data_IF_983785439066
#
_entry.id   IF_983785439066
#
_cell.length_a   1.000
_cell.length_b   1.000
_cell.length_c   1.000
_cell.angle_alpha   90.00
_cell.angle_beta   90.00
_cell.angle_gamma   90.00
#
_symmetry.space_group_name_H-M   'P 1'
#
loop_
_entity.id
_entity.type
_entity.pdbx_description
1 polymer ?
#
# COMPACT_ATOMS: atom_id res chain seq x y z
N UNK A 1 3.47 22.50 -2.05
CA UNK A 1 2.85 21.00 -2.62
C UNK A 1 3.73 20.91 -3.72
N UNK A 2 4.21 19.30 -3.94
CA UNK A 2 5.34 19.44 -5.47
C UNK A 2 4.74 18.57 -5.80
N UNK A 3 4.57 18.35 -7.56
CA UNK A 3 4.45 17.50 -8.21
C UNK A 3 5.71 16.21 -7.95
N UNK A 4 5.77 15.24 -8.35
CA UNK A 4 7.16 14.41 -7.96
C UNK A 4 6.99 13.13 -8.89
N UNK A 5 7.95 13.24 -9.85
CA UNK A 5 8.54 11.89 -10.63
C UNK A 5 8.85 11.03 -10.03
N UNK A 6 8.61 9.58 -10.85
CA UNK A 6 8.71 8.36 -10.41
C UNK A 6 10.32 8.06 -9.75
N UNK A 7 11.43 8.62 -9.99
CA UNK A 7 13.01 8.86 -9.30
C UNK A 7 12.80 9.72 -8.34
N UNK A 8 11.92 11.09 -8.19
CA UNK A 8 11.68 11.37 -7.03
C UNK A 8 11.05 10.58 -5.76
N UNK A 9 9.97 10.01 -6.11
CA UNK A 9 9.40 8.86 -5.57
C UNK A 9 10.17 8.17 -4.75
N UNK A 10 11.25 6.97 -5.67
CA UNK A 10 11.89 6.42 -5.82
C UNK A 10 12.91 6.90 -4.04
N UNK A 11 13.62 8.04 -4.62
CA UNK A 11 14.54 9.07 -3.39
C UNK A 11 13.75 9.16 -2.10
N UNK A 12 12.66 9.45 -2.19
CA UNK A 12 11.84 9.76 -1.39
C UNK A 12 11.65 8.11 -0.01
N UNK A 13 11.23 7.17 -0.89
CA UNK A 13 11.39 5.75 -0.44
C UNK A 13 12.48 5.51 0.04
N UNK A 14 13.77 5.85 -0.42
CA UNK A 14 14.85 5.30 0.04
C UNK A 14 15.40 5.79 1.39
N UNK A 15 14.71 4.40 2.30
CA UNK A 15 14.44 3.66 3.53
C UNK A 15 14.97 2.45 3.79
N UNK A 16 15.15 1.95 4.65
CA UNK A 16 15.50 0.78 5.12
C UNK A 16 14.19 -0.11 5.03
N UNK A 17 13.26 0.43 5.84
CA UNK A 17 12.13 -0.54 5.77
C UNK A 17 11.22 -0.68 4.95
N UNK A 18 11.52 0.23 3.47
CA UNK A 18 11.29 0.32 2.09
C UNK A 18 11.74 -1.06 1.49
N UNK A 19 13.06 -0.95 1.78
CA UNK A 19 14.22 -1.84 0.93
C UNK A 19 13.81 -3.27 1.74
N UNK A 20 13.32 -3.47 2.41
CA UNK A 20 13.15 -4.72 3.44
C UNK A 20 11.79 -5.14 3.19
N UNK A 21 10.49 -4.26 2.92
CA UNK A 21 9.49 -4.22 2.40
C UNK A 21 9.46 -5.66 0.95
N UNK A 22 10.30 -4.64 -0.11
CA UNK A 22 10.63 -5.16 -1.12
C UNK A 22 11.39 -6.30 -1.29
N UNK A 23 12.63 -6.08 -0.49
CA UNK A 23 13.36 -8.04 -0.43
C UNK A 23 12.07 -8.62 -0.16
N UNK A 24 11.37 -8.70 0.91
CA UNK A 24 10.31 -9.51 1.45
C UNK A 24 9.55 -9.93 0.44
N UNK A 25 8.82 -9.08 -0.48
CA UNK A 25 7.60 -9.15 -1.66
C UNK A 25 8.21 -10.04 -2.49
N UNK A 26 9.42 -9.19 -3.03
CA UNK A 26 10.59 -9.91 -4.10
C UNK A 26 10.86 -11.47 -4.08
N UNK A 27 11.28 -12.25 -3.12
CA UNK A 27 11.37 -13.28 -2.03
C UNK A 27 9.95 -13.71 -2.65
N UNK A 28 8.59 -13.49 -2.29
CA UNK A 28 7.67 -13.98 -2.15
C UNK A 28 7.24 -13.83 -3.80
N UNK A 29 7.53 -13.75 -4.82
CA UNK A 29 7.42 -13.20 -6.29
C UNK A 29 5.69 -12.41 -6.11
N UNK A 30 5.51 -11.75 -5.64
CA UNK A 30 3.58 -10.82 -5.16
C UNK A 30 4.46 -9.15 -5.14
N UNK A 31 3.44 -8.78 -6.38
CA UNK A 31 3.73 -7.37 -6.47
C UNK A 31 3.02 -6.69 -5.00
N UNK A 32 3.75 -5.40 -4.71
CA UNK A 32 3.59 -4.88 -3.49
C UNK A 32 3.88 -3.71 -3.68
N UNK A 33 2.93 -2.50 -3.08
CA UNK A 33 2.55 -1.18 -3.20
C UNK A 33 2.43 -0.41 -1.59
N UNK A 34 2.94 0.91 -1.35
CA UNK A 34 2.77 1.65 -0.59
C UNK A 34 1.65 2.67 -1.13
N UNK A 35 0.55 2.72 -0.28
CA UNK A 35 -0.27 3.11 -0.94
C UNK A 35 -1.72 4.37 0.08
N UNK A 36 -2.28 4.89 -0.22
CA UNK A 36 -2.89 5.62 0.92
C UNK A 36 -2.60 6.88 0.97
N UNK A 37 -2.99 6.84 2.10
CA UNK A 37 -2.60 8.78 3.06
C UNK A 37 -0.83 8.67 2.94
N UNK A 38 0.27 7.82 3.38
CA UNK A 38 1.33 7.83 3.07
C UNK A 38 1.77 8.57 1.45
N UNK A 39 1.36 8.22 0.35
CA UNK A 39 1.59 8.61 -0.46
C UNK A 39 0.98 10.01 -1.11
N UNK A 40 -0.26 10.26 -0.59
CA UNK A 40 -0.38 11.51 -0.80
C UNK A 40 -0.08 12.33 0.29
N UNK A 41 0.73 12.20 1.54
CA UNK A 41 1.29 12.84 2.36
C UNK A 41 2.84 12.94 1.78
N UNK A 42 3.08 12.27 1.14
CA UNK A 42 4.92 12.48 0.27
C UNK A 42 4.49 13.67 -0.90
N UNK A 43 3.41 14.09 -1.16
CA UNK A 43 2.61 15.33 -2.12
C UNK A 43 2.86 16.37 -1.52
N UNK A 44 2.01 16.20 -0.25
CA UNK A 44 2.14 17.46 0.91
C UNK A 44 2.95 17.52 1.53
N UNK A 45 4.51 16.66 1.54
CA UNK A 45 5.74 17.10 2.09
C UNK A 45 5.43 17.16 3.77
N UNK A 46 4.24 16.19 3.83
CA UNK A 46 4.12 15.45 5.21
C UNK A 46 4.62 14.29 5.97
N UNK A 47 5.62 14.40 7.00
CA UNK A 47 6.03 13.13 7.42
C UNK A 47 5.11 12.45 8.19
N UNK A 48 4.83 10.75 7.83
CA UNK A 48 3.79 10.25 8.34
C UNK A 48 5.41 8.58 9.15
N UNK A 49 4.84 7.97 10.05
CA UNK A 49 5.20 6.66 10.04
C UNK A 49 3.99 5.68 10.25
N UNK A 50 3.51 6.04 9.22
CA UNK A 50 2.55 4.65 9.78
C UNK A 50 1.98 4.45 8.01
N UNK A 51 2.28 3.36 7.80
CA UNK A 51 2.89 2.71 5.98
C UNK A 51 1.96 1.56 5.71
N UNK A 52 0.73 1.78 4.99
CA UNK A 52 -0.29 1.04 4.42
C UNK A 52 0.04 0.53 3.36
N UNK A 53 0.30 -0.92 3.04
CA UNK A 53 1.22 -1.99 2.02
C UNK A 53 -0.28 -2.48 1.22
N UNK A 54 -0.48 -2.60 0.03
CA UNK A 54 -0.91 -3.79 -0.23
C UNK A 54 -0.39 -4.21 -1.29
N UNK A 55 -0.72 -5.82 -0.50
CA UNK A 55 -0.13 -6.96 -1.90
C UNK A 55 -0.90 -7.51 -2.28
N UNK A 56 -0.65 -7.59 -3.83
CA UNK A 56 -1.32 -9.02 -4.81
C UNK A 56 -1.10 -10.30 -4.28
N UNK A 57 -1.46 -10.57 -3.36
CA UNK A 57 -1.09 -11.92 -3.32
C UNK A 57 -1.88 -11.53 -1.50
N UNK A 58 -1.22 -12.40 -0.82
CA UNK A 58 -1.11 -12.58 0.31
C UNK A 58 -0.27 -11.70 1.39
N UNK A 59 -0.94 -10.66 1.69
CA UNK A 59 -0.22 -9.56 2.74
C UNK A 59 0.42 -10.49 4.18
N UNK A 60 -0.62 -10.89 4.66
CA UNK A 60 0.11 -11.79 5.50
C UNK A 60 1.47 -12.30 5.84
N UNK A 61 1.57 -12.84 4.29
CA UNK A 61 2.90 -13.97 4.04
C UNK A 61 4.01 -12.89 3.80
N UNK A 62 3.90 -11.76 3.08
CA UNK A 62 5.02 -10.56 3.09
C UNK A 62 4.75 -9.79 4.44
N UNK A 63 3.92 -9.60 5.56
CA UNK A 63 4.64 -9.38 6.69
C UNK A 63 5.21 -10.38 7.39
N UNK A 64 4.90 -11.48 7.54
CA UNK A 64 5.40 -12.86 8.26
C UNK A 64 7.00 -12.29 7.69
N UNK A 65 7.56 -12.31 6.50
CA UNK A 65 8.77 -12.62 5.79
C UNK A 65 9.75 -11.64 6.10
N UNK A 66 8.69 -10.33 6.28
CA UNK A 66 9.56 -9.05 6.54
C UNK A 66 10.05 -8.93 8.07
N UNK A 67 9.03 -9.76 8.92
CA UNK A 67 9.52 -9.77 10.34
C UNK A 67 10.71 -10.64 10.65
N UNK A 68 10.75 -11.57 9.43
CA UNK A 68 12.01 -12.92 9.80
C UNK A 68 12.96 -11.79 9.25
N UNK A 69 13.12 -10.89 7.90
CA UNK A 69 13.94 -9.90 7.58
C UNK A 69 14.50 -9.18 8.75
N UNK A 70 13.83 -8.35 9.60
CA UNK A 70 13.74 -7.30 10.73
C UNK A 70 14.22 -7.66 12.13
N UNK A 71 14.18 -9.35 12.24
CA UNK A 71 14.35 -10.14 13.28
C UNK A 71 13.85 -9.60 14.82
N UNK A 72 14.49 -9.89 15.61
CA UNK A 72 13.90 -10.08 17.04
C UNK A 72 12.96 -8.43 17.45
N UNK A 73 13.57 -7.65 17.09
CA UNK A 73 12.62 -6.29 17.76
C UNK A 73 11.62 -5.72 16.82
N UNK A 74 10.79 -6.42 15.84
CA UNK A 74 9.88 -6.44 14.84
C UNK A 74 8.85 -7.26 15.65
N UNK A 75 7.49 -6.78 15.77
CA UNK A 75 6.25 -6.85 16.28
C UNK A 75 5.24 -7.31 15.33
N UNK A 76 4.73 -8.83 14.82
CA UNK A 76 3.92 -8.59 14.28
C UNK A 76 2.67 -9.18 14.55
N UNK A 77 1.63 -8.62 14.26
CA UNK A 77 0.11 -9.33 14.59
C UNK A 77 -0.87 -9.24 13.46
N UNK A 78 -1.36 -10.70 13.37
CA UNK A 78 -1.87 -10.93 12.19
C UNK A 78 -3.25 -11.42 12.82
N UNK A 79 -4.34 -10.78 11.68
CA UNK A 79 -5.77 -10.68 12.10
C UNK A 79 -6.05 -11.43 10.43
N UNK A 80 -6.50 -13.13 10.80
CA UNK A 80 -6.35 -13.32 9.72
C UNK A 80 -7.93 -13.51 8.86
N UNK A 81 -8.74 -13.22 9.96
CA UNK A 81 -10.41 -13.08 9.53
C UNK A 81 -10.47 -11.69 8.69
N UNK A 82 -9.45 -10.79 8.92
CA UNK A 82 -9.48 -9.84 7.60
C UNK A 82 -8.63 -9.70 6.70
N UNK A 83 -7.53 -10.78 6.62
CA UNK A 83 -6.55 -11.31 5.79
C UNK A 83 -5.43 -10.27 5.69
N UNK A 84 -5.76 -9.82 6.81
CA UNK A 84 -4.44 -8.26 7.39
C UNK A 84 -3.38 -8.82 8.31
N UNK A 85 -2.27 -7.87 8.13
CA UNK A 85 -1.16 -7.96 9.01
C UNK A 85 -0.40 -6.63 9.29
N UNK A 86 0.05 -6.64 10.61
CA UNK A 86 0.87 -5.34 11.18
C UNK A 86 2.19 -5.23 11.66
N UNK A 87 3.24 -4.93 11.19
CA UNK A 87 4.42 -4.85 11.60
C UNK A 87 5.18 -3.61 12.11
N UNK A 88 5.24 -3.84 13.47
CA UNK A 88 5.83 -2.83 14.93
C UNK A 88 7.21 -2.88 14.83
N UNK A 89 7.85 -1.48 14.28
CA UNK A 89 9.73 -1.65 13.93
C UNK A 89 10.17 -0.25 13.83
N UNK A 90 11.06 -0.28 15.65
CA UNK A 90 12.19 0.78 15.59
C UNK A 90 10.77 2.24 15.30
N UNK A 91 9.70 2.44 15.86
CA UNK A 91 8.88 3.65 15.95
C UNK A 91 7.97 3.48 14.41
N UNK A 92 7.94 2.72 13.44
CA UNK A 92 7.33 2.30 12.07
C UNK A 92 6.29 1.55 12.54
N UNK A 93 4.90 1.84 11.77
CA UNK A 93 3.71 0.94 11.99
C UNK A 93 3.79 0.62 10.28
N UNK A 94 3.55 -0.81 10.42
CA UNK A 94 3.27 -1.02 8.38
C UNK A 94 2.16 -2.09 8.31
N UNK A 95 1.10 -2.05 7.88
CA UNK A 95 -0.17 -2.43 7.79
C UNK A 95 -0.21 -3.39 6.71
N UNK A 96 -0.40 -4.49 6.33
CA UNK A 96 -0.16 -5.37 5.30
C UNK A 96 -1.78 -5.70 4.90
N UNK A 97 -2.11 -5.52 3.36
CA UNK A 97 -3.50 -6.24 3.22
C UNK A 97 -3.41 -6.64 2.12
N UNK A 98 -3.70 -8.14 1.67
CA UNK A 98 -4.32 -8.21 0.26
C UNK A 98 -5.53 -7.44 -0.49
N UNK A 99 -4.76 -7.44 -1.60
CA UNK A 99 -5.73 -6.68 -2.80
C UNK A 99 -7.14 -7.52 -2.84
N UNK A 100 -7.71 -6.71 -2.49
CA UNK A 100 -9.77 -7.04 -3.06
C UNK A 100 -10.45 -6.27 -3.72
N UNK A 101 -11.32 -7.40 -4.44
CA UNK A 101 -12.18 -7.09 -5.15
C UNK A 101 -13.27 -7.03 -4.50
N UNK A 102 -14.06 -6.02 -4.46
CA UNK A 102 -15.73 -6.50 -3.69
C UNK A 102 -16.85 -6.40 -4.78
N UNK A 103 -17.40 -7.25 -4.67
CA UNK A 103 -18.90 -7.50 -5.17
C UNK A 103 -20.16 -7.78 -4.65
N UNK A 104 -21.20 -7.35 -4.89
CA UNK A 104 -22.54 -7.93 -4.38
C UNK A 104 -23.30 -8.55 -5.16
N UNK A 105 -23.97 -9.70 -4.37
CA UNK A 105 -24.84 -10.59 -4.77
C UNK A 105 -26.04 -10.33 -5.10
N UNK A 106 -26.93 -10.60 -6.07
CA UNK A 106 -28.61 -10.13 -6.31
C UNK A 106 -29.08 -10.84 -4.75
N UNK A 107 -29.78 -9.69 -4.02
CA UNK A 107 -30.60 -10.11 -2.89
C UNK A 107 -29.57 -10.29 -1.39
N UNK A 108 -28.70 -9.23 -1.87
CA UNK A 108 -27.47 -9.83 -0.32
C UNK A 108 -26.85 -8.77 0.21
N UNK A 109 -26.99 -7.81 1.21
CA UNK A 109 -26.14 -6.56 1.50
C UNK A 109 -24.77 -6.89 1.84
N UNK A 110 -24.40 -8.11 2.26
CA UNK A 110 -22.77 -8.51 2.59
C UNK A 110 -22.26 -8.32 1.11
N UNK A 111 -21.27 -7.50 0.73
CA UNK A 111 -20.20 -7.81 -0.41
C UNK A 111 -19.55 -8.70 0.14
N UNK A 112 -19.13 -9.53 -1.32
CA UNK A 112 -18.45 -10.68 -1.57
C UNK A 112 -17.18 -10.09 -1.69
N UNK A 113 -16.16 -10.66 -1.08
CA UNK A 113 -14.44 -10.07 -0.86
C UNK A 113 -13.75 -11.62 -1.63
N UNK A 114 -13.11 -11.00 -2.81
CA UNK A 114 -12.07 -12.10 -3.29
C UNK A 114 -10.86 -11.62 -3.84
N UNK A 115 -10.16 -12.17 -3.95
CA UNK A 115 -8.17 -11.71 -4.47
C UNK A 115 -8.73 -10.95 -5.68
N UNK A 116 -8.01 -9.80 -5.32
CA UNK A 116 -7.98 -8.96 -6.70
C UNK A 116 -6.69 -7.97 -7.34
N UNK A 117 -6.93 -7.64 -8.54
CA UNK A 117 -5.31 -6.94 -8.43
C UNK A 117 -5.45 -5.23 -8.13
N UNK A 118 -4.35 -4.88 -8.22
CA UNK A 118 -4.50 -3.30 -7.70
C UNK A 118 -5.05 -2.59 -7.82
N UNK A 119 -5.50 -2.38 -8.94
CA UNK A 119 -6.80 -1.29 -9.57
C UNK A 119 -8.09 -1.52 -9.25
N UNK A 120 -8.28 -2.92 -8.94
CA UNK A 120 -9.54 -3.70 -7.97
C UNK A 120 -9.61 -3.05 -6.74
N UNK A 121 -8.28 -3.20 -6.29
CA UNK A 121 -7.74 -2.30 -4.53
C UNK A 121 -8.14 -1.27 -4.55
N UNK A 122 -7.27 -0.27 -5.52
CA UNK A 122 -7.95 1.15 -5.47
C UNK A 122 -9.16 2.25 -5.96
N UNK A 123 -10.07 0.79 -6.62
CA UNK A 123 -11.10 1.06 -7.20
C UNK A 123 -12.37 1.08 -5.66
N UNK A 124 -11.97 0.65 -4.74
CA UNK A 124 -13.11 0.46 -3.65
C UNK A 124 -12.31 1.59 -2.77
N UNK A 125 -11.44 2.34 -2.74
CA UNK A 125 -11.35 3.40 -1.92
C UNK A 125 -12.36 4.44 -1.70
N UNK A 126 -11.97 5.45 -0.43
CA UNK A 126 -13.11 6.53 -0.33
C UNK A 126 -12.91 7.54 -1.79
N UNK A 127 -11.83 7.84 -1.64
CA UNK A 127 -11.20 8.96 -2.38
C UNK A 127 -10.26 8.59 -3.45
N UNK A 128 -10.30 9.63 -4.21
CA UNK A 128 -9.16 9.31 -5.64
C UNK A 128 -7.43 9.71 -5.19
N UNK A 129 -7.79 10.81 -3.96
CA UNK A 129 -6.31 11.15 -3.11
C UNK A 129 -5.74 10.31 -2.64
N UNK A 130 -6.70 9.09 -1.78
CA UNK A 130 -6.60 8.02 -1.14
C UNK A 130 -6.48 6.99 -2.05
N UNK A 131 -6.35 6.67 -2.93
CA UNK A 131 -6.11 6.03 -3.83
C UNK A 131 -4.70 5.87 -4.55
N UNK A 132 -3.93 6.60 -4.92
CA UNK A 132 -2.79 6.73 -5.05
C UNK A 132 -1.85 5.67 -4.28
N UNK A 133 -1.07 5.07 -5.37
CA UNK A 133 0.02 3.85 -5.04
C UNK A 133 1.20 4.13 -5.65
N UNK A 134 2.51 3.44 -5.04
CA UNK A 134 3.86 3.39 -5.69
C UNK A 134 4.45 2.13 -5.51
N UNK A 135 4.93 1.58 -6.28
CA UNK A 135 5.75 0.29 -6.87
C UNK A 135 6.79 0.15 -5.59
N UNK A 136 6.81 -0.82 -4.82
CA UNK A 136 8.04 -1.12 -3.54
C UNK A 136 8.86 -2.21 -4.78
N UNK A 137 8.29 -3.39 -5.29
CA UNK A 137 8.75 -4.02 -6.02
C UNK A 137 10.30 -3.91 -6.60
N UNK A 138 11.41 -4.45 -6.49
CA UNK A 138 12.64 -3.83 -6.99
C UNK A 138 12.93 -3.58 -8.34
N UNK A 139 12.11 -3.93 -9.43
CA UNK A 139 12.26 -3.51 -11.10
C UNK A 139 11.35 -2.79 -11.10
N UNK A 140 10.61 -2.15 -10.27
CA UNK A 140 9.38 -0.88 -10.55
C UNK A 140 9.56 -0.05 -9.32
N UNK A 141 10.06 0.34 -8.67
CA UNK A 141 10.27 0.82 -7.00
C UNK A 141 10.36 1.98 -7.65
N UNK A 142 9.37 2.82 -7.11
CA UNK A 142 9.09 4.22 -6.81
C UNK A 142 8.31 4.62 -7.77
N UNK A 143 7.40 3.63 -8.69
CA UNK A 143 6.51 3.50 -10.11
C UNK A 143 5.14 4.11 -9.62
N UNK A 144 4.71 5.32 -9.82
CA UNK A 144 3.52 5.79 -9.49
C UNK A 144 2.70 5.21 -10.33
N UNK A 145 1.42 4.49 -9.69
CA UNK A 145 -0.11 4.59 -10.16
C UNK A 145 -1.29 4.88 -9.50
N UNK A 146 -1.73 5.94 -10.85
CA UNK A 146 -3.02 6.80 -10.47
C UNK A 146 -3.78 6.97 -11.45
N UNK A 147 -4.04 5.62 -11.43
CA UNK A 147 -5.55 5.46 -12.27
C UNK A 147 -6.52 6.53 -12.53
N UNK A 148 -7.07 6.85 -11.53
CA UNK A 148 -7.93 7.83 -11.68
C UNK A 148 -7.80 9.41 -11.32
N UNK A 149 -6.38 9.76 -11.10
CA UNK A 149 -6.33 11.23 -11.22
C UNK A 149 -6.28 11.62 -9.79
N UNK A 150 -5.87 10.94 -8.69
CA UNK A 150 -5.82 11.57 -7.68
C UNK A 150 -4.59 12.76 -7.33
N UNK A 151 -3.84 12.61 -8.12
CA UNK A 151 -2.51 13.52 -7.58
C UNK A 151 -3.24 15.06 -8.16
N UNK A 152 -3.95 15.17 -9.21
CA UNK A 152 -4.60 16.19 -9.80
C UNK A 152 -5.86 16.85 -9.00
N UNK A 153 -6.59 15.73 -8.35
CA UNK A 153 -7.42 15.85 -7.59
C UNK A 153 -7.18 16.41 -6.27
N UNK A 154 -5.31 16.29 -5.83
CA UNK A 154 -5.14 16.64 -4.52
C UNK A 154 -4.55 17.93 -4.72
N UNK A 155 -4.10 18.26 -6.00
CA UNK A 155 -3.40 19.96 -6.28
C UNK A 155 -5.30 20.84 -6.52
N UNK A 156 -5.97 20.57 -6.91
CA UNK A 156 -7.09 20.92 -7.35
C UNK A 156 -8.23 21.28 -6.05
N UNK A 157 -7.95 20.47 -4.88
CA UNK A 157 -8.35 20.39 -4.05
C UNK A 157 -9.89 20.00 -3.79
N UNK A 158 -10.04 18.43 -4.70
CA UNK A 158 -11.10 18.10 -4.88
C UNK A 158 -10.90 16.32 -4.00
N UNK A 159 -12.00 16.64 -3.54
CA UNK A 159 -12.67 15.15 -3.15
C UNK A 159 -13.50 14.44 -3.68
N UNK A 160 -13.03 13.58 -4.54
CA UNK A 160 -13.55 12.65 -5.20
C UNK A 160 -13.55 10.86 -5.43
N UNK A 161 -14.71 10.03 -5.72
CA UNK A 161 -14.61 8.79 -5.78
C UNK A 161 -13.98 8.43 -6.58
N UNK A 162 -13.31 7.37 -6.49
CA UNK A 162 -12.75 6.64 -8.12
C UNK A 162 -13.88 6.02 -8.65
#
# INVERSE_FOLDING_TARGET
>A
MKDLSDAELATLLDKDIFHKISAAADKLQMECYVVGGYVRDLFLERPSNDIDVVVVGSGIKVADELKNLLGSKAHISIFRNFGTAQVKYKGVEVEFVGARKESYNRGSRKPIVEDGTLEDDQNRRDFTINALAVCLNKDRFGELVDPFGGVDDLWDGIIRTP
#
